data_IF_183723020949
#
_entry.id   IF_183723020949
#
_cell.length_a   1.000
_cell.length_b   1.000
_cell.length_c   1.000
_cell.angle_alpha   90.00
_cell.angle_beta   90.00
_cell.angle_gamma   90.00
#
_symmetry.space_group_name_H-M   'P 1'
#
loop_
_entity.id
_entity.type
_entity.pdbx_description
1 polymer ?
#
# COMPACT_ATOMS: atom_id res chain seq x y z
N UNK A 1 -29.58 -22.39 30.72
CA UNK A 1 -27.99 -22.28 29.97
C UNK A 1 -27.20 -21.51 30.35
N UNK A 2 -25.83 -21.51 31.14
CA UNK A 2 -25.42 -20.66 31.78
C UNK A 2 -24.35 -20.21 30.37
N UNK A 3 -24.28 -18.89 30.13
CA UNK A 3 -23.60 -18.11 29.51
C UNK A 3 -21.86 -18.56 30.04
N UNK A 4 -21.37 -19.42 30.16
CA UNK A 4 -20.06 -19.29 30.30
C UNK A 4 -18.96 -18.08 29.04
N UNK A 5 -19.05 -16.47 30.80
CA UNK A 5 -18.07 -15.86 30.29
C UNK A 5 -16.73 -16.49 29.58
N UNK A 6 -16.09 -16.79 28.41
CA UNK A 6 -14.88 -16.94 28.51
C UNK A 6 -13.86 -15.93 28.75
N UNK A 7 -13.43 -15.96 29.90
CA UNK A 7 -12.25 -15.21 29.74
C UNK A 7 -11.24 -16.07 28.97
N UNK A 8 -11.04 -15.06 28.36
CA UNK A 8 -9.52 -15.12 27.30
C UNK A 8 -8.38 -15.20 28.06
N UNK A 9 -7.55 -15.72 28.12
CA UNK A 9 -6.33 -15.36 29.03
C UNK A 9 -5.73 -14.31 28.11
N UNK A 10 -4.53 -13.46 28.95
CA UNK A 10 -4.45 -12.59 27.92
C UNK A 10 -2.96 -12.39 27.21
N UNK A 11 -2.29 -13.64 27.69
CA UNK A 11 -1.34 -14.11 26.83
C UNK A 11 -1.66 -14.73 25.58
N UNK A 12 -2.77 -15.34 25.52
CA UNK A 12 -3.50 -16.18 24.48
C UNK A 12 -3.82 -15.10 23.25
N UNK A 13 -4.68 -13.82 23.90
CA UNK A 13 -4.32 -12.80 23.23
C UNK A 13 -3.74 -11.56 22.45
N UNK A 14 -3.14 -11.73 22.82
CA UNK A 14 -1.72 -11.11 22.68
C UNK A 14 -0.92 -12.22 21.23
N UNK A 15 -1.02 -13.21 21.73
CA UNK A 15 -0.44 -14.08 20.56
C UNK A 15 -1.03 -14.39 19.55
N UNK A 16 -2.88 -14.36 19.77
CA UNK A 16 -3.51 -13.93 18.19
C UNK A 16 -3.34 -12.55 17.57
N UNK A 17 -3.80 -11.46 18.35
CA UNK A 17 -3.53 -10.36 17.75
C UNK A 17 -2.05 -10.09 17.29
N UNK A 18 -1.07 -10.98 17.51
CA UNK A 18 0.53 -10.45 16.72
C UNK A 18 0.39 -11.26 15.71
N UNK A 19 -0.11 -12.42 15.45
CA UNK A 19 -1.15 -13.54 14.35
C UNK A 19 -1.47 -12.51 13.20
N UNK A 20 -2.98 -12.11 13.74
CA UNK A 20 -3.47 -11.27 12.74
C UNK A 20 -2.68 -10.27 12.22
N UNK A 21 -2.16 -9.60 12.73
CA UNK A 21 -0.87 -8.48 12.65
C UNK A 21 0.02 -9.03 11.68
N UNK A 22 0.36 -10.03 11.73
CA UNK A 22 1.35 -10.64 10.47
C UNK A 22 0.51 -11.14 8.86
N UNK A 23 -0.81 -11.83 9.39
CA UNK A 23 -1.66 -12.12 8.21
C UNK A 23 -2.06 -10.57 7.48
N UNK A 24 -2.23 -9.56 8.16
CA UNK A 24 -2.58 -8.39 7.47
C UNK A 24 -1.85 -7.68 6.51
N UNK A 25 0.00 -7.71 7.24
CA UNK A 25 0.68 -7.46 6.28
C UNK A 25 1.06 -8.41 5.35
N UNK A 26 1.10 -9.62 5.36
CA UNK A 26 1.94 -10.90 4.48
C UNK A 26 0.56 -11.32 3.40
N UNK A 27 -1.03 -10.55 3.66
CA UNK A 27 -1.74 -11.44 2.64
C UNK A 27 -1.79 -12.62 2.35
N UNK A 28 -1.96 -13.43 2.94
CA UNK A 28 -1.69 -14.79 2.37
C UNK A 28 -2.74 -15.27 1.39
N UNK A 29 -2.17 -16.02 0.29
CA UNK A 29 -3.65 -16.27 -0.22
C UNK A 29 -3.85 -17.73 0.35
N UNK A 30 -3.11 -18.63 0.91
CA UNK A 30 -3.85 -19.52 2.04
C UNK A 30 -2.85 -19.28 3.73
N UNK A 31 -4.46 -19.33 4.17
CA UNK A 31 -4.23 -18.66 5.38
C UNK A 31 -3.52 -19.88 6.47
N UNK A 32 -3.99 -20.73 6.20
CA UNK A 32 -3.82 -21.91 6.87
C UNK A 32 -2.13 -22.64 7.02
N UNK A 33 -1.94 -22.73 5.96
CA UNK A 33 -0.38 -22.78 5.66
C UNK A 33 0.93 -21.94 6.21
N UNK A 34 0.30 -20.30 6.42
CA UNK A 34 0.82 -19.11 7.37
C UNK A 34 0.87 -19.50 8.41
N UNK A 35 -0.51 -19.75 9.20
CA UNK A 35 -0.47 -19.90 10.76
C UNK A 35 0.54 -21.21 10.87
N UNK A 36 0.34 -22.13 10.30
CA UNK A 36 1.14 -23.65 10.61
C UNK A 36 2.89 -22.68 10.65
N UNK A 37 3.31 -21.93 9.62
CA UNK A 37 4.44 -21.45 9.29
C UNK A 37 4.92 -20.86 10.58
N UNK A 38 3.68 -19.71 10.97
CA UNK A 38 4.14 -18.93 12.30
C UNK A 38 3.71 -19.20 13.33
N UNK A 39 3.35 -20.42 13.70
CA UNK A 39 2.94 -20.34 15.50
C UNK A 39 4.48 -21.96 15.40
N UNK A 40 4.95 -22.45 14.23
CA UNK A 40 6.37 -23.21 14.15
C UNK A 40 7.04 -22.53 14.44
N UNK A 41 7.11 -20.81 14.05
CA UNK A 41 8.29 -20.30 13.90
C UNK A 41 8.77 -19.44 15.63
N UNK A 42 7.32 -19.11 16.17
CA UNK A 42 7.21 -18.50 17.43
C UNK A 42 7.12 -20.35 18.73
N UNK A 43 7.31 -21.56 17.96
CA UNK A 43 7.51 -22.71 19.03
C UNK A 43 8.85 -22.77 19.10
N UNK A 44 9.96 -22.06 17.98
CA UNK A 44 11.22 -22.45 17.76
C UNK A 44 12.06 -21.48 18.69
N UNK A 45 11.26 -20.29 18.78
CA UNK A 45 11.61 -19.16 19.36
C UNK A 45 11.51 -19.20 20.82
N UNK A 46 10.40 -20.23 21.42
CA UNK A 46 10.76 -20.09 22.78
C UNK A 46 11.31 -21.73 23.54
N UNK A 47 12.31 -22.09 22.57
CA UNK A 47 12.72 -23.86 23.14
C UNK A 47 14.33 -23.04 23.17
N UNK A 48 14.74 -21.63 22.50
CA UNK A 48 16.26 -21.41 22.30
C UNK A 48 16.20 -20.17 22.78
N UNK A 49 15.76 -19.61 24.71
CA UNK A 49 16.15 -18.97 25.25
C UNK A 49 17.14 -19.28 25.96
N UNK A 50 18.10 -20.08 25.85
CA UNK A 50 18.85 -19.99 26.69
C UNK A 50 20.69 -19.33 26.34
N UNK A 51 20.67 -19.57 25.20
CA UNK A 51 22.35 -19.20 24.19
C UNK A 51 22.32 -18.18 23.34
N UNK A 52 21.75 -17.53 22.54
CA UNK A 52 22.29 -17.02 21.21
C UNK A 52 21.33 -15.67 21.55
N UNK A 53 20.70 -14.89 22.24
CA UNK A 53 20.23 -13.38 22.31
C UNK A 53 21.37 -11.96 21.70
N UNK A 54 22.24 -12.32 21.30
CA UNK A 54 23.51 -11.08 21.17
C UNK A 54 23.97 -10.84 19.94
N UNK A 55 23.39 -11.23 18.89
CA UNK A 55 24.30 -11.45 17.31
C UNK A 55 23.03 -10.95 16.18
N UNK A 56 22.06 -12.07 16.85
CA UNK A 56 20.69 -11.48 15.78
C UNK A 56 20.18 -10.32 16.20
N UNK A 57 20.02 -9.94 17.68
CA UNK A 57 19.15 -8.90 18.35
C UNK A 57 19.50 -7.46 17.51
N UNK A 58 21.06 -6.99 17.49
CA UNK A 58 21.45 -5.79 17.50
C UNK A 58 21.19 -5.95 15.33
N UNK A 59 20.59 -6.73 14.38
CA UNK A 59 20.78 -6.95 13.04
C UNK A 59 19.14 -6.64 13.14
N UNK A 60 18.55 -7.42 13.86
CA UNK A 60 16.76 -7.26 13.83
C UNK A 60 16.43 -5.96 14.10
N UNK A 61 17.29 -5.83 15.21
CA UNK A 61 16.79 -3.67 16.30
C UNK A 61 17.17 -2.74 14.76
N UNK A 62 18.07 -3.31 14.48
CA UNK A 62 18.48 -1.65 13.59
C UNK A 62 17.51 -1.80 12.01
N UNK A 63 17.01 -2.95 11.47
CA UNK A 63 16.33 -2.69 10.64
C UNK A 63 14.54 -2.58 11.08
N UNK A 64 14.22 -2.71 12.51
CA UNK A 64 12.96 -2.84 13.02
C UNK A 64 13.07 -1.39 13.16
N UNK A 65 14.20 -0.54 13.76
CA UNK A 65 14.16 1.08 14.08
C UNK A 65 13.93 1.82 12.59
N UNK A 66 14.09 1.26 11.48
CA UNK A 66 14.25 1.80 9.80
C UNK A 66 12.88 1.05 9.39
N UNK A 67 11.92 0.06 10.01
CA UNK A 67 10.84 0.02 9.14
C UNK A 67 10.02 0.68 10.40
N UNK A 68 10.22 0.76 11.38
CA UNK A 68 9.63 1.48 12.53
C UNK A 68 9.49 2.88 12.66
N UNK A 69 10.19 3.81 12.16
CA UNK A 69 10.41 4.72 11.67
C UNK A 69 9.64 5.41 10.05
N UNK A 70 10.11 4.21 9.25
CA UNK A 70 8.80 4.12 8.12
C UNK A 70 7.31 4.46 8.49
N UNK A 71 6.78 3.60 9.44
CA UNK A 71 5.59 3.08 9.70
C UNK A 71 5.26 4.53 10.83
N UNK A 72 6.06 5.03 11.05
CA UNK A 72 5.69 6.54 11.71
C UNK A 72 5.51 7.61 11.28
N UNK A 73 5.73 7.27 9.95
CA UNK A 73 6.16 8.65 8.95
C UNK A 73 4.15 8.73 8.63
N UNK A 74 3.70 9.74 9.37
CA UNK A 74 2.58 10.30 8.99
C UNK A 74 2.56 11.13 7.53
N UNK A 75 1.53 10.52 7.05
CA UNK A 75 1.63 10.91 5.03
C UNK A 75 1.53 12.46 5.48
N UNK A 76 2.23 13.02 4.67
CA UNK A 76 2.49 14.54 4.30
C UNK A 76 1.15 15.01 3.46
N UNK A 77 0.21 15.85 3.94
CA UNK A 77 -0.66 16.23 2.67
C UNK A 77 -0.17 16.98 1.91
N UNK A 78 -0.51 16.65 0.34
CA UNK A 78 -0.18 17.32 -0.91
C UNK A 78 -1.35 17.78 -1.28
N UNK A 79 -1.41 19.41 -1.54
CA UNK A 79 -3.07 20.26 -1.69
C UNK A 79 -2.97 21.23 -2.29
N UNK A 80 -3.33 21.24 -3.59
CA UNK A 80 -3.32 22.76 -4.44
C UNK A 80 -4.10 23.34 -4.74
N UNK A 81 -5.03 24.07 -4.26
CA UNK A 81 -5.98 24.78 -4.36
C UNK A 81 -6.12 25.29 -5.98
N UNK A 82 -6.68 24.46 -6.87
CA UNK A 82 -7.11 25.01 -7.57
C UNK A 82 -8.87 25.28 -8.10
N UNK A 83 -9.29 26.47 -7.63
CA UNK A 83 -10.57 27.33 -7.32
C UNK A 83 -11.19 27.80 -8.86
N UNK A 84 -11.98 27.07 -9.43
CA UNK A 84 -12.82 27.32 -10.70
C UNK A 84 -13.24 28.57 -10.18
N UNK A 85 -12.86 28.89 -11.33
CA UNK A 85 -13.21 30.54 -11.17
C UNK A 85 -14.82 30.70 -12.08
N UNK A 86 -16.14 31.09 -11.48
CA UNK A 86 -17.02 31.22 -11.67
C UNK A 86 -17.53 31.86 -12.83
N UNK A 87 -16.56 32.88 -13.62
CA UNK A 87 -16.71 33.73 -14.46
C UNK A 87 -15.71 33.67 -15.72
N UNK A 88 -14.57 33.01 -15.48
CA UNK A 88 -13.62 33.00 -16.57
C UNK A 88 -13.96 32.42 -18.00
N UNK A 89 -13.88 32.67 -19.37
CA UNK A 89 -14.44 31.84 -20.53
C UNK A 89 -13.61 30.57 -20.48
N UNK A 90 -13.42 29.40 -20.62
CA UNK A 90 -13.17 28.10 -20.49
C UNK A 90 -11.92 28.55 -20.95
N UNK A 91 -10.72 28.32 -20.21
CA UNK A 91 -9.38 28.66 -20.38
C UNK A 91 -8.96 27.90 -21.68
N UNK A 92 -8.39 28.64 -22.47
CA UNK A 92 -7.62 27.78 -24.13
C UNK A 92 -6.40 26.63 -23.40
N UNK A 93 -7.10 25.82 -23.81
CA UNK A 93 -6.53 24.82 -23.17
C UNK A 93 -5.37 24.41 -24.59
N UNK A 94 -3.88 25.06 -24.53
CA UNK A 94 -2.82 24.89 -25.11
C UNK A 94 -2.91 23.29 -25.84
N UNK A 95 -3.23 23.81 -27.47
CA UNK A 95 -3.25 22.35 -28.02
C UNK A 95 -2.12 22.24 -29.22
N UNK A 96 -1.01 21.35 -29.06
CA UNK A 96 -0.25 20.77 -29.87
C UNK A 96 -0.22 19.80 -30.68
N UNK A 97 -0.37 20.25 -32.17
CA UNK A 97 -0.55 18.85 -33.33
C UNK A 97 0.83 18.25 -33.08
N UNK A 98 0.06 16.78 -33.16
CA UNK A 98 1.22 15.42 -32.67
C UNK A 98 0.94 15.05 -34.12
N UNK A 99 1.84 14.06 -34.59
CA UNK A 99 1.94 13.12 -35.62
C UNK A 99 0.95 11.99 -35.42
N UNK A 100 0.59 11.04 -36.30
CA UNK A 100 -0.45 10.08 -36.29
C UNK A 100 -0.23 8.90 -35.62
N UNK A 101 1.31 8.49 -35.64
CA UNK A 101 2.43 7.15 -34.99
C UNK A 101 2.38 7.98 -33.64
N UNK A 102 2.64 9.17 -33.72
CA UNK A 102 3.06 9.05 -31.99
C UNK A 102 1.45 9.16 -31.54
N UNK A 103 0.69 9.88 -31.89
CA UNK A 103 -0.89 9.92 -31.26
C UNK A 103 -1.47 8.47 -30.51
N UNK A 104 -1.31 7.13 -31.08
CA UNK A 104 -1.56 6.16 -31.45
C UNK A 104 -0.52 5.11 -30.60
N UNK A 105 0.90 5.52 -30.30
CA UNK A 105 1.84 5.15 -29.30
C UNK A 105 1.61 5.50 -27.86
N UNK A 106 0.85 7.39 -28.10
CA UNK A 106 0.71 7.52 -26.71
C UNK A 106 -0.55 7.24 -26.23
N UNK A 107 -1.75 6.82 -27.24
CA UNK A 107 -3.42 6.10 -27.06
C UNK A 107 -2.94 4.63 -26.76
N UNK A 108 -1.63 3.72 -26.88
CA UNK A 108 -1.34 2.84 -26.30
C UNK A 108 -0.51 2.76 -24.95
N UNK A 109 -0.08 3.31 -24.97
CA UNK A 109 0.91 3.39 -23.64
C UNK A 109 -0.25 4.57 -22.37
N UNK A 110 -1.01 5.13 -22.88
CA UNK A 110 -1.94 5.69 -21.80
C UNK A 110 -2.93 4.63 -21.12
N UNK A 111 -3.86 3.82 -21.49
CA UNK A 111 -4.55 2.61 -21.41
C UNK A 111 -3.88 1.59 -20.24
N UNK A 112 -2.55 2.10 -19.96
CA UNK A 112 -1.90 0.91 -18.83
C UNK A 112 -2.14 1.68 -17.59
N UNK A 113 -2.54 3.09 -17.77
CA UNK A 113 -2.27 4.32 -16.31
C UNK A 113 -4.02 4.27 -16.02
N UNK A 114 -4.22 3.72 -14.55
CA UNK A 114 -5.76 3.50 -13.74
C UNK A 114 -6.38 4.97 -14.19
N UNK A 115 -5.87 6.12 -14.09
CA UNK A 115 -6.08 7.40 -14.12
C UNK A 115 -6.82 7.64 -15.14
N UNK A 116 -6.18 7.26 -16.73
CA UNK A 116 -7.34 7.18 -18.25
C UNK A 116 -7.99 6.54 -18.21
N UNK A 117 -7.79 5.35 -17.60
CA UNK A 117 -9.07 3.90 -17.98
C UNK A 117 -10.28 4.54 -17.48
N UNK A 118 -10.65 5.67 -16.75
CA UNK A 118 -11.89 5.91 -16.19
C UNK A 118 -12.56 7.12 -17.02
N UNK A 119 -11.81 7.94 -17.65
CA UNK A 119 -11.75 9.00 -18.65
C UNK A 119 -12.42 8.72 -19.70
N UNK A 120 -13.29 9.01 -20.68
CA UNK A 120 -14.03 9.34 -21.47
C UNK A 120 -13.20 9.57 -22.62
N UNK A 121 -13.71 8.87 -23.69
CA UNK A 121 -12.63 9.12 -24.82
C UNK A 121 -12.28 10.48 -25.21
N UNK A 122 -13.47 11.48 -25.64
CA UNK A 122 -13.21 12.97 -25.55
C UNK A 122 -12.59 13.47 -24.65
N UNK A 123 -12.56 13.30 -23.16
CA UNK A 123 -11.20 13.89 -22.29
C UNK A 123 -9.79 13.18 -22.53
N UNK A 124 -9.89 11.82 -23.19
CA UNK A 124 -8.53 11.35 -23.32
C UNK A 124 -8.20 12.40 -24.57
N UNK A 125 -8.61 12.43 -25.66
CA UNK A 125 -8.42 13.00 -27.05
C UNK A 125 -8.05 14.58 -26.49
N UNK A 126 -9.13 15.15 -25.29
CA UNK A 126 -8.14 16.68 -25.51
C UNK A 126 -7.21 16.81 -24.47
N UNK A 127 -6.81 15.67 -23.46
CA UNK A 127 -5.56 15.85 -22.67
C UNK A 127 -4.78 15.45 -23.61
N UNK A 128 -4.55 14.33 -24.40
CA UNK A 128 -3.64 13.80 -25.81
C UNK A 128 -2.89 15.37 -26.70
N UNK A 129 -4.11 16.19 -27.32
CA UNK A 129 -4.37 17.14 -27.68
C UNK A 129 -3.24 18.48 -26.96
N UNK A 130 -3.39 18.55 -25.26
CA UNK A 130 -2.62 19.11 -24.74
C UNK A 130 -1.03 19.03 -24.00
N UNK A 131 -1.03 17.75 -25.01
CA UNK A 131 0.51 16.87 -23.72
C UNK A 131 1.56 17.93 -24.78
N UNK A 132 2.52 18.47 -24.18
CA UNK A 132 3.64 18.88 -24.79
C UNK A 132 4.36 18.27 -25.42
N UNK A 133 4.95 18.17 -26.60
CA UNK A 133 5.83 17.40 -27.57
C UNK A 133 7.14 16.70 -26.58
#
# INVERSE_FOLDING_TARGET
>A
MSKKGLTVQPILENILLEYIINVLVENPENMIRNSEDYFNRLMMTTDTTDQESSALSLIQKKNKDVLMAARNLRGKSVLERNIPKENEEEEEIASFPKTIEERKRIEEQINYIPFFRALDEQVIKKIVDALMP
#
